data_IF_359861068994
#
_entry.id   IF_359861068994
#
_cell.length_a   1.000
_cell.length_b   1.000
_cell.length_c   1.000
_cell.angle_alpha   90.00
_cell.angle_beta   90.00
_cell.angle_gamma   90.00
#
_symmetry.space_group_name_H-M   'P 1'
#
loop_
_entity.id
_entity.type
_entity.pdbx_description
1 polymer ?
#
# COMPACT_ATOMS: atom_id res chain seq x y z
N UNK A 1 2.57 3.34 17.92
CA UNK A 1 2.02 3.68 16.76
C UNK A 1 2.20 2.63 15.83
N UNK A 2 1.79 2.12 15.14
CA UNK A 2 1.71 1.52 13.88
C UNK A 2 2.50 2.70 12.96
N UNK A 3 1.95 3.25 12.60
CA UNK A 3 2.29 4.48 11.53
C UNK A 3 4.18 4.73 12.02
N UNK A 4 4.30 5.07 13.45
CA UNK A 4 5.57 5.17 13.41
C UNK A 4 6.69 3.87 13.64
N UNK A 5 6.01 2.79 13.82
CA UNK A 5 7.02 1.54 13.80
C UNK A 5 7.17 1.31 11.87
N UNK A 6 6.36 2.01 10.84
CA UNK A 6 6.52 1.30 9.56
C UNK A 6 7.96 2.59 9.52
N UNK A 7 7.58 3.75 9.67
CA UNK A 7 8.44 4.67 9.73
C UNK A 7 9.47 4.35 10.12
N UNK A 8 10.29 4.01 11.35
CA UNK A 8 11.14 3.50 12.09
C UNK A 8 11.95 2.41 11.37
N UNK A 9 10.52 1.33 10.62
CA UNK A 9 12.08 0.35 9.90
C UNK A 9 11.98 0.54 8.58
N UNK A 10 11.28 1.30 8.08
CA UNK A 10 12.15 2.30 6.79
C UNK A 10 13.17 2.67 6.82
N UNK A 11 13.29 3.46 8.16
CA UNK A 11 14.21 4.57 8.04
C UNK A 11 15.50 3.67 8.62
N UNK A 12 14.99 2.96 9.18
CA UNK A 12 16.28 1.34 9.28
C UNK A 12 16.64 0.39 8.17
N UNK A 13 15.98 0.96 7.01
CA UNK A 13 16.58 0.24 5.67
C UNK A 13 15.74 -0.93 5.50
N UNK A 14 14.33 -1.61 6.04
CA UNK A 14 13.63 -2.48 5.32
C UNK A 14 12.78 -1.43 4.43
N UNK A 15 12.78 -2.17 3.34
CA UNK A 15 12.09 -1.83 1.79
C UNK A 15 10.75 -2.22 1.68
N UNK A 16 10.37 -3.56 2.13
CA UNK A 16 9.25 -4.21 1.61
C UNK A 16 7.92 -3.93 2.41
N UNK A 17 7.39 -3.43 2.22
CA UNK A 17 6.04 -3.15 2.68
C UNK A 17 4.91 -3.99 1.86
N UNK A 18 4.55 -4.65 2.50
CA UNK A 18 3.28 -5.68 2.22
C UNK A 18 1.97 -5.58 2.68
N UNK A 19 0.56 -4.99 1.77
CA UNK A 19 -0.40 -5.44 2.13
C UNK A 19 -1.45 -5.57 1.32
N UNK A 20 -2.50 -4.96 1.27
CA UNK A 20 -3.57 -5.98 0.38
C UNK A 20 -4.93 -4.70 0.57
N UNK A 21 -5.48 -4.80 -0.43
CA UNK A 21 -6.89 -4.54 -0.53
C UNK A 21 -8.06 -4.82 0.64
N UNK A 22 -8.02 -5.99 1.14
CA UNK A 22 -8.57 -6.97 1.81
C UNK A 22 -8.26 -6.73 3.29
N UNK A 23 -7.31 -6.08 3.49
CA UNK A 23 -6.26 -5.90 5.12
C UNK A 23 -7.70 -4.73 5.64
N UNK A 24 -8.45 -4.92 6.34
CA UNK A 24 -9.48 -4.29 7.48
C UNK A 24 -10.02 -2.89 6.08
N UNK A 25 -10.18 -3.60 4.80
CA UNK A 25 -11.02 -3.28 3.81
C UNK A 25 -10.49 -1.88 3.22
N UNK A 26 -9.43 -1.65 3.19
CA UNK A 26 -7.94 -0.58 3.22
C UNK A 26 -7.84 0.12 3.92
N UNK A 27 -7.78 -0.05 4.96
CA UNK A 27 -7.69 0.54 6.26
C UNK A 27 -5.99 0.29 6.40
N UNK A 28 -5.28 -0.86 6.10
CA UNK A 28 -4.19 -1.33 6.06
C UNK A 28 -3.36 -0.20 4.81
N UNK A 29 -4.10 0.07 4.23
CA UNK A 29 -3.36 0.53 2.94
C UNK A 29 -3.16 1.93 3.18
N UNK A 30 -4.27 2.23 3.44
CA UNK A 30 -4.25 3.96 4.19
C UNK A 30 -3.15 4.29 5.27
N UNK A 31 -2.95 3.33 6.33
CA UNK A 31 -1.88 3.27 7.37
C UNK A 31 -0.71 3.42 6.41
N UNK A 32 -0.49 2.72 6.09
CA UNK A 32 0.69 2.47 5.08
C UNK A 32 0.74 3.69 4.15
N UNK A 33 -0.15 4.12 3.59
CA UNK A 33 0.57 5.69 2.78
C UNK A 33 0.55 6.22 3.74
N UNK A 34 -0.33 6.95 4.67
CA UNK A 34 0.55 7.58 5.85
C UNK A 34 2.03 7.92 6.56
N UNK A 35 2.49 6.51 6.52
CA UNK A 35 3.51 6.18 6.68
C UNK A 35 4.81 6.41 5.99
N UNK A 36 4.32 6.15 4.74
CA UNK A 36 5.32 6.52 3.71
C UNK A 36 5.26 8.07 3.31
N UNK A 37 4.67 8.64 3.69
CA UNK A 37 4.73 10.27 3.42
C UNK A 37 6.07 10.71 3.86
N UNK A 38 6.86 10.84 2.31
CA UNK A 38 7.98 11.73 2.64
C UNK A 38 9.07 10.51 2.25
N UNK A 39 8.56 8.95 2.36
CA UNK A 39 9.88 7.97 2.21
C UNK A 39 9.32 7.19 1.10
N UNK A 40 8.17 7.61 0.46
CA UNK A 40 8.07 6.41 -0.56
C UNK A 40 9.00 5.99 -1.94
N UNK A 41 10.24 6.46 -1.80
CA UNK A 41 11.53 6.01 -2.54
C UNK A 41 11.74 5.04 -2.17
N UNK A 42 12.05 4.98 -0.50
CA UNK A 42 12.76 4.25 0.32
C UNK A 42 12.00 2.87 0.07
N UNK A 43 11.04 2.75 0.04
CA UNK A 43 10.07 1.91 0.23
C UNK A 43 9.63 1.06 -1.18
N UNK A 44 9.59 -1.04 -1.18
CA UNK A 44 9.27 -1.68 -2.19
C UNK A 44 7.55 -1.65 -1.90
N UNK A 45 6.58 -0.85 -2.35
CA UNK A 45 5.03 -1.65 -1.80
C UNK A 45 4.52 -2.45 -2.75
N UNK A 46 4.32 -3.43 -2.20
CA UNK A 46 2.97 -4.68 -2.78
C UNK A 46 1.78 -4.57 -2.10
N UNK A 47 0.75 -4.57 -2.88
CA UNK A 47 -0.08 -4.60 -2.87
C UNK A 47 -1.36 -5.94 -3.57
N UNK A 48 -2.45 -6.05 -3.18
CA UNK A 48 -3.14 -7.43 -3.44
C UNK A 48 -5.00 -6.82 -4.15
N UNK A 49 -5.52 -7.01 -5.42
CA UNK A 49 -6.54 -7.28 -5.47
C UNK A 49 -7.70 -8.11 -4.58
N UNK A 50 -8.69 -7.66 -4.05
CA UNK A 50 -9.83 -8.54 -3.76
C UNK A 50 -10.15 -9.14 -4.56
N UNK A 51 -10.17 -10.94 -4.18
CA UNK A 51 -10.52 -11.69 -5.27
C UNK A 51 -11.94 -11.59 -6.06
N UNK A 52 -12.92 -11.01 -5.48
CA UNK A 52 -14.11 -10.53 -6.39
C UNK A 52 -13.78 -9.40 -7.35
N UNK A 53 -12.66 -8.71 -6.94
CA UNK A 53 -12.41 -7.46 -7.70
C UNK A 53 -11.59 -7.96 -9.08
N UNK A 54 -10.88 -9.35 -8.88
CA UNK A 54 -10.35 -9.29 -9.41
C UNK A 54 -11.04 -10.13 -11.14
N UNK A 55 -10.91 -9.14 -11.74
CA UNK A 55 -11.46 -8.87 -13.18
C UNK A 55 -10.85 -7.75 -14.13
N UNK A 56 -11.22 -8.17 -15.22
CA UNK A 56 -10.27 -6.95 -16.33
C UNK A 56 -10.42 -5.46 -16.08
N UNK A 57 -11.92 -5.24 -15.59
CA UNK A 57 -12.07 -3.74 -15.30
C UNK A 57 -11.96 -4.09 -13.82
N UNK A 58 -12.17 -4.74 -12.85
CA UNK A 58 -12.14 -4.83 -11.55
C UNK A 58 -10.95 -4.02 -10.71
N UNK A 59 -9.83 -5.20 -11.79
CA UNK A 59 -8.38 -5.57 -11.21
C UNK A 59 -8.25 -3.69 -11.28
N UNK A 60 -7.67 -3.11 -12.12
CA UNK A 60 -7.91 -1.73 -12.64
C UNK A 60 -8.47 -0.64 -11.59
N UNK A 61 -9.76 -0.36 -11.27
CA UNK A 61 -10.15 0.52 -10.49
C UNK A 61 -10.06 -0.02 -8.88
N UNK A 62 -9.73 -1.11 -8.84
CA UNK A 62 -9.04 -1.56 -7.76
C UNK A 62 -7.83 -1.40 -6.91
N UNK A 63 -6.84 -1.06 -8.10
CA UNK A 63 -5.61 -0.42 -8.26
C UNK A 63 -5.53 0.96 -8.12
N UNK A 64 -6.45 1.53 -8.72
CA UNK A 64 -6.55 3.12 -8.72
C UNK A 64 -7.21 3.20 -7.27
N UNK A 65 -8.11 2.68 -6.46
CA UNK A 65 -8.28 2.91 -5.28
C UNK A 65 -7.51 2.76 -4.02
N UNK A 66 -6.64 1.10 -4.46
CA UNK A 66 -5.14 1.49 -3.66
C UNK A 66 -4.21 2.86 -3.58
N UNK A 67 -4.23 2.90 -5.09
CA UNK A 67 -3.24 4.25 -4.79
C UNK A 67 -2.99 4.64 -4.54
N UNK A 68 -4.97 6.03 -4.12
CA UNK A 68 -5.41 6.86 -3.47
C UNK A 68 -5.44 6.40 -1.85
N UNK A 69 -5.74 5.29 -1.85
CA UNK A 69 -5.47 5.30 -0.15
C UNK A 69 -3.95 5.20 0.26
N UNK A 70 -3.04 4.84 -0.48
CA UNK A 70 -1.97 4.59 -0.68
C UNK A 70 -1.11 5.96 -0.61
N UNK A 71 -2.05 7.04 -1.07
CA UNK A 71 -1.10 8.64 -1.67
C UNK A 71 0.13 8.60 -2.25
N UNK A 72 -0.43 7.48 -3.32
CA UNK A 72 1.02 7.48 -4.12
C UNK A 72 0.53 7.58 -5.57
N UNK A 73 1.35 7.59 -6.49
CA UNK A 73 1.13 7.74 -7.96
C UNK A 73 1.34 6.31 -8.51
N UNK A 74 2.39 5.29 -7.76
CA UNK A 74 2.89 3.77 -7.95
C UNK A 74 2.87 2.84 -7.68
N UNK A 75 2.66 1.58 -7.94
CA UNK A 75 2.63 0.58 -6.68
C UNK A 75 3.88 -0.32 -7.08
N UNK A 76 4.89 -0.81 -6.50
CA UNK A 76 5.73 -1.58 -6.92
C UNK A 76 5.33 -3.00 -7.56
N UNK A 77 4.39 -3.87 -6.68
CA UNK A 77 3.78 -4.93 -7.35
C UNK A 77 2.30 -5.22 -7.20
N UNK A 78 1.62 -5.46 -7.47
CA UNK A 78 0.06 -5.75 -7.55
C UNK A 78 -0.36 -6.84 -7.99
#
# INVERSE_FOLDING_TARGET
>A
MIIDAIRCAVDSGMRIIDTAEMYGDGASEQLVGEALLGRRDRAFVVSKVLPQNATRRGTVAACERSLRRLQTDRLDLY
#
